data_IF_184550975753
#
_entry.id   IF_184550975753
#
_cell.length_a   1.000
_cell.length_b   1.000
_cell.length_c   1.000
_cell.angle_alpha   90.00
_cell.angle_beta   90.00
_cell.angle_gamma   90.00
#
_symmetry.space_group_name_H-M   'P 1'
#
loop_
_entity.id
_entity.type
_entity.pdbx_description
1 polymer ?
#
# COMPACT_ATOMS: atom_id res chain seq x y z
N UNK A 1 19.06 -11.54 -8.49
CA UNK A 1 17.60 -10.88 -7.57
C UNK A 1 16.37 -10.58 -8.01
N UNK A 2 15.27 -11.32 -8.13
CA UNK A 2 14.02 -10.47 -8.83
C UNK A 2 13.28 -9.55 -8.40
N UNK A 3 13.27 -8.83 -9.06
CA UNK A 3 12.38 -7.85 -8.58
C UNK A 3 11.08 -7.39 -8.66
N UNK A 4 9.96 -7.71 -7.73
CA UNK A 4 8.57 -8.02 -8.08
C UNK A 4 8.60 -6.59 -7.79
N UNK A 5 7.22 -6.43 -8.91
CA UNK A 5 6.55 -4.68 -9.25
C UNK A 5 5.25 -5.16 -9.23
N UNK A 6 4.31 -4.14 -7.51
CA UNK A 6 3.04 -5.17 -7.36
C UNK A 6 2.76 -3.89 -7.21
N UNK A 7 1.28 -3.85 -7.62
CA UNK A 7 -0.08 -2.71 -6.91
C UNK A 7 -1.12 -3.55 -6.48
N UNK A 8 -1.77 -2.92 -4.93
CA UNK A 8 -2.37 -3.56 -4.48
C UNK A 8 -3.82 -2.64 -3.81
N UNK A 9 -4.77 -3.32 -4.17
CA UNK A 9 -6.05 -2.60 -3.93
C UNK A 9 -6.84 -3.24 -2.73
N UNK A 10 -7.02 -3.07 -1.89
CA UNK A 10 -8.26 -3.03 -0.53
C UNK A 10 -9.30 -3.14 -1.00
N UNK A 11 -10.01 -3.97 -0.83
CA UNK A 11 -11.31 -4.19 -1.62
C UNK A 11 -12.49 -4.92 -0.45
N UNK A 12 -13.71 -5.20 -0.87
CA UNK A 12 -14.74 -5.77 -0.20
C UNK A 12 -15.11 -6.85 -1.01
N UNK A 13 -15.59 -8.05 -0.32
CA UNK A 13 -15.70 -10.02 -1.13
C UNK A 13 -16.56 -9.55 -2.01
N UNK A 14 -17.31 -8.75 -2.10
CA UNK A 14 -18.03 -8.39 -3.36
C UNK A 14 -17.37 -8.49 -4.91
N UNK A 15 -16.24 -7.61 -4.77
CA UNK A 15 -15.29 -7.53 -5.70
C UNK A 15 -14.84 -8.69 -6.42
N UNK A 16 -15.25 -9.73 -6.10
CA UNK A 16 -14.83 -11.33 -6.44
C UNK A 16 -14.82 -11.42 -7.94
N UNK A 17 -16.34 -11.59 -7.83
CA UNK A 17 -17.03 -12.42 -8.67
C UNK A 17 -17.07 -10.80 -9.84
N UNK A 18 -16.97 -9.91 -9.34
CA UNK A 18 -17.35 -8.72 -10.60
C UNK A 18 -15.35 -8.85 -11.26
N UNK A 19 -14.39 -8.81 -10.18
CA UNK A 19 -13.34 -9.22 -11.23
C UNK A 19 -13.18 -10.38 -11.52
N UNK A 20 -13.51 -11.56 -11.18
CA UNK A 20 -13.51 -12.70 -12.16
C UNK A 20 -14.57 -12.75 -13.31
N UNK A 21 -15.33 -11.89 -13.64
CA UNK A 21 -16.49 -11.98 -14.52
C UNK A 21 -15.66 -10.61 -15.30
N UNK A 22 -14.83 -9.79 -15.21
CA UNK A 22 -14.56 -8.90 -16.06
C UNK A 22 -13.01 -9.56 -16.39
N UNK A 23 -11.78 -10.58 -16.17
CA UNK A 23 -11.12 -11.28 -16.06
C UNK A 23 -10.99 -12.14 -17.20
N UNK A 24 -12.41 -12.30 -17.73
CA UNK A 24 -12.90 -13.88 -18.26
C UNK A 24 -12.41 -12.75 -19.60
N UNK A 25 -12.62 -11.60 -20.08
CA UNK A 25 -12.59 -10.74 -21.54
C UNK A 25 -11.20 -11.20 -22.32
N UNK A 26 -10.28 -11.62 -21.28
CA UNK A 26 -8.44 -11.49 -21.36
C UNK A 26 -8.03 -12.97 -21.67
N UNK A 27 -9.45 -13.73 -21.69
CA UNK A 27 -8.82 -15.43 -21.83
C UNK A 27 -7.39 -15.62 -20.93
N UNK A 28 -7.73 -15.54 -19.76
CA UNK A 28 -6.36 -16.17 -18.80
C UNK A 28 -5.71 -17.32 -19.34
N UNK A 29 -4.28 -17.24 -19.19
CA UNK A 29 -3.63 -17.95 -19.18
C UNK A 29 -3.70 -19.07 -18.38
N UNK A 30 -3.65 -18.96 -17.35
CA UNK A 30 -4.05 -19.51 -16.14
C UNK A 30 -4.51 -18.84 -15.18
N UNK A 31 -5.18 -20.08 -14.44
CA UNK A 31 -6.13 -19.52 -13.38
C UNK A 31 -6.13 -20.79 -12.52
N UNK A 32 -5.95 -20.29 -10.94
CA UNK A 32 -5.68 -21.41 -9.83
C UNK A 32 -6.02 -20.60 -8.60
N UNK A 33 -6.64 -21.95 -7.67
CA UNK A 33 -6.79 -21.34 -6.76
C UNK A 33 -6.63 -21.98 -5.92
N UNK A 34 -5.68 -21.78 -4.06
CA UNK A 34 -4.68 -22.08 -3.40
C UNK A 34 -5.08 -21.34 -2.24
N UNK A 35 -5.16 -22.43 -0.80
CA UNK A 35 -4.95 -21.96 0.33
C UNK A 35 -3.63 -21.65 0.66
N UNK A 36 -3.18 -20.55 1.45
CA UNK A 36 -1.99 -20.30 1.64
C UNK A 36 -2.13 -19.70 3.64
N UNK A 37 -1.48 -21.03 3.86
CA UNK A 37 -0.84 -20.48 5.58
C UNK A 37 0.37 -19.90 5.85
N UNK A 38 0.11 -19.13 6.93
CA UNK A 38 1.64 -18.39 7.01
C UNK A 38 1.67 -17.75 8.49
N UNK A 39 2.78 -18.24 8.68
CA UNK A 39 3.12 -18.28 10.23
C UNK A 39 4.48 -17.28 10.65
N UNK A 40 4.33 -16.07 10.93
CA UNK A 40 5.28 -15.40 11.03
C UNK A 40 6.23 -14.95 12.37
N UNK A 41 7.77 -15.30 12.62
CA UNK A 41 8.10 -15.21 13.22
C UNK A 41 9.27 -14.19 13.47
N UNK A 42 9.46 -13.80 14.71
CA UNK A 42 10.48 -12.54 15.42
C UNK A 42 11.46 -13.29 16.43
N UNK A 43 12.37 -12.01 17.01
CA UNK A 43 12.34 -12.29 18.12
C UNK A 43 11.65 -11.65 19.00
N UNK A 44 11.93 -11.53 20.27
CA UNK A 44 10.86 -10.92 21.68
C UNK A 44 10.91 -9.92 21.65
N UNK A 45 12.23 -8.52 20.92
CA UNK A 45 12.43 -7.54 20.99
C UNK A 45 12.13 -6.61 19.37
N UNK A 46 11.26 -7.80 18.51
CA UNK A 46 11.12 -7.62 17.11
C UNK A 46 12.22 -6.81 16.41
N UNK A 47 13.12 -7.69 16.52
CA UNK A 47 14.21 -7.40 15.22
C UNK A 47 14.57 -7.38 14.40
N UNK A 48 13.96 -8.07 13.44
CA UNK A 48 13.01 -8.08 12.15
C UNK A 48 12.10 -7.30 11.91
N UNK A 49 11.32 -6.53 12.29
CA UNK A 49 10.60 -5.64 12.14
C UNK A 49 11.02 -4.41 12.31
N UNK A 50 12.11 -4.13 13.46
CA UNK A 50 12.79 -3.05 13.63
C UNK A 50 13.62 -2.44 12.55
N UNK A 51 14.12 -3.71 11.22
CA UNK A 51 14.76 -3.75 10.48
C UNK A 51 14.29 -3.98 9.24
N UNK A 52 12.34 -3.33 8.88
CA UNK A 52 11.94 -3.83 8.16
C UNK A 52 11.76 -5.25 7.18
N UNK A 53 12.13 -6.15 8.20
CA UNK A 53 12.39 -7.59 7.51
C UNK A 53 10.98 -8.12 7.92
N UNK A 54 10.81 -9.18 7.09
CA UNK A 54 9.32 -10.15 7.79
C UNK A 54 10.13 -11.59 7.28
N UNK A 55 10.17 -12.34 8.54
CA UNK A 55 10.06 -13.83 8.26
C UNK A 55 9.24 -14.78 8.68
N UNK A 56 8.71 -15.32 7.52
CA UNK A 56 7.90 -16.54 7.82
C UNK A 56 8.19 -17.74 7.56
N UNK A 57 7.19 -18.98 7.64
CA UNK A 57 7.32 -20.21 7.48
C UNK A 57 5.87 -20.28 6.62
N UNK A 58 5.60 -20.44 5.14
CA UNK A 58 4.50 -20.56 4.33
C UNK A 58 4.32 -22.22 4.52
N UNK A 59 2.78 -22.70 4.06
CA UNK A 59 2.40 -23.79 3.77
C UNK A 59 1.45 -23.90 2.60
N UNK A 60 2.10 -24.48 1.67
CA UNK A 60 1.21 -24.65 0.65
C UNK A 60 1.07 -26.36 0.65
N UNK A 61 -0.14 -26.80 0.57
CA UNK A 61 -0.25 -28.13 1.27
C UNK A 61 0.35 -28.92 2.03
N UNK A 62 1.24 -30.09 1.55
CA UNK A 62 2.05 -30.68 2.37
C UNK A 62 3.64 -29.64 2.01
N UNK A 63 3.99 -28.83 1.61
CA UNK A 63 5.08 -28.29 1.40
C UNK A 63 5.46 -27.11 2.39
N UNK A 64 6.60 -26.75 2.97
CA UNK A 64 6.96 -25.90 4.06
C UNK A 64 8.46 -25.02 3.08
N UNK A 65 8.03 -23.95 3.33
CA UNK A 65 8.93 -22.56 2.34
C UNK A 65 9.12 -21.76 4.07
N UNK A 66 10.39 -21.99 4.41
CA UNK A 66 10.83 -20.64 4.93
C UNK A 66 11.64 -19.29 4.25
N UNK A 67 10.59 -18.41 4.24
CA UNK A 67 10.87 -16.83 3.61
C UNK A 67 11.63 -15.99 4.45
N UNK A 68 12.74 -14.89 3.72
CA UNK A 68 12.55 -13.69 4.14
C UNK A 68 12.66 -12.69 3.59
N UNK A 69 11.64 -11.88 3.47
CA UNK A 69 11.66 -10.38 3.16
C UNK A 69 12.13 -9.63 3.57
N UNK A 70 13.49 -9.08 2.80
CA UNK A 70 14.13 -7.54 3.79
C UNK A 70 13.50 -6.26 3.13
N UNK A 71 13.94 -5.28 3.87
CA UNK A 71 13.75 -4.29 3.23
C UNK A 71 14.02 -3.80 1.93
N UNK A 72 12.97 -3.03 1.37
CA UNK A 72 12.41 -2.84 0.02
C UNK A 72 12.49 -1.32 -0.04
N UNK A 73 11.86 -0.61 -1.42
CA UNK A 73 11.89 0.72 -1.72
C UNK A 73 10.09 0.32 -2.08
N UNK A 74 9.46 1.32 -1.60
CA UNK A 74 7.87 1.57 -2.09
C UNK A 74 7.85 3.05 -2.69
N UNK A 75 7.68 3.38 -3.68
CA UNK A 75 7.44 4.25 -4.76
C UNK A 75 6.02 4.45 -4.94
N UNK A 76 5.04 5.21 -4.87
CA UNK A 76 3.79 5.48 -5.14
C UNK A 76 3.05 3.78 -4.99
N UNK A 77 3.00 3.25 -4.15
CA UNK A 77 2.38 2.08 -3.79
C UNK A 77 3.07 0.62 -4.85
N UNK A 78 4.28 1.20 -5.34
CA UNK A 78 4.92 -0.13 -6.04
C UNK A 78 5.89 -0.76 -4.98
N UNK A 79 5.89 -1.94 -4.56
CA UNK A 79 6.94 -2.67 -3.74
C UNK A 79 7.46 -3.07 -4.47
N UNK A 80 8.90 -2.96 -4.34
CA UNK A 80 10.09 -4.06 -4.72
C UNK A 80 11.09 -3.93 -3.64
N UNK A 81 11.05 -5.60 -3.07
CA UNK A 81 12.19 -6.23 -1.86
C UNK A 81 13.05 -7.45 -2.63
N UNK A 82 13.91 -7.25 -1.66
CA UNK A 82 14.05 -8.71 -2.44
C UNK A 82 14.12 -9.29 -1.32
N UNK A 83 13.75 -11.14 -1.44
CA UNK A 83 13.00 -12.45 -1.11
C UNK A 83 13.74 -13.95 -1.16
N UNK A 84 13.97 -14.05 -0.13
CA UNK A 84 15.06 -15.36 0.24
C UNK A 84 14.26 -16.66 0.35
N UNK A 85 14.25 -17.87 0.07
CA UNK A 85 13.23 -18.98 0.21
C UNK A 85 14.44 -20.39 0.57
N UNK A 86 14.05 -21.04 1.41
CA UNK A 86 14.60 -21.86 1.85
C UNK A 86 13.06 -23.20 2.36
N UNK A 87 13.33 -24.33 1.37
CA UNK A 87 12.78 -25.61 1.53
C UNK A 87 12.80 -26.01 2.94
N UNK A 88 11.61 -26.16 3.97
CA UNK A 88 12.14 -27.15 5.25
C UNK A 88 11.26 -27.71 5.51
N UNK A 89 11.36 -29.19 6.86
CA UNK A 89 10.77 -29.87 6.78
C UNK A 89 9.32 -29.10 8.06
N UNK A 90 8.71 -29.38 7.80
CA UNK A 90 7.35 -28.82 8.64
C UNK A 90 7.31 -27.44 9.04
N UNK A 91 6.52 -27.39 10.19
CA UNK A 91 6.01 -25.96 10.50
C UNK A 91 6.72 -25.63 12.04
N UNK A 92 7.66 -26.58 11.97
CA UNK A 92 8.58 -25.95 13.59
C UNK A 92 9.55 -24.62 13.68
N UNK A 93 9.14 -24.15 14.56
CA UNK A 93 10.12 -22.76 15.06
C UNK A 93 11.61 -23.18 14.23
N UNK A 94 11.81 -21.69 13.41
CA UNK A 94 13.00 -21.71 12.74
C UNK A 94 13.74 -21.45 13.40
N UNK A 95 15.35 -22.25 13.50
CA UNK A 95 16.52 -22.20 14.38
C UNK A 95 17.39 -21.42 13.46
N UNK A 96 18.37 -20.91 14.06
CA UNK A 96 19.44 -19.90 14.02
C UNK A 96 20.49 -20.33 12.50
N UNK A 97 20.45 -21.63 12.64
CA UNK A 97 20.99 -22.69 11.45
C UNK A 97 20.20 -21.99 10.29
N UNK A 98 19.08 -22.31 10.38
CA UNK A 98 18.59 -22.17 8.81
C UNK A 98 17.94 -21.13 8.87
N UNK A 99 18.21 -19.84 9.47
CA UNK A 99 18.43 -18.64 9.32
C UNK A 99 19.84 -18.02 8.46
N UNK A 100 20.91 -18.76 8.89
CA UNK A 100 22.11 -18.51 8.53
C UNK A 100 22.45 -19.04 7.29
N UNK A 101 21.45 -20.25 7.06
CA UNK A 101 21.50 -20.92 5.35
C UNK A 101 20.63 -20.38 4.45
N UNK A 102 19.55 -19.65 4.78
CA UNK A 102 18.52 -18.33 4.60
C UNK A 102 19.09 -17.27 3.65
N UNK A 103 19.87 -16.47 5.03
CA UNK A 103 20.70 -15.43 4.75
C UNK A 103 21.51 -15.37 5.77
N UNK A 104 22.49 -14.62 4.89
CA UNK A 104 23.85 -14.25 5.55
C UNK A 104 23.97 -13.40 6.94
N UNK A 105 23.19 -13.91 8.06
CA UNK A 105 23.18 -13.07 9.22
C UNK A 105 24.09 -13.10 9.79
N UNK A 106 25.14 -11.50 9.99
CA UNK A 106 26.28 -11.27 10.49
C UNK A 106 26.09 -11.74 12.44
N UNK A 107 25.03 -11.37 13.01
CA UNK A 107 24.55 -11.41 14.22
C UNK A 107 23.21 -11.34 14.62
N UNK A 108 22.74 -12.61 15.16
CA UNK A 108 21.50 -13.75 15.72
C UNK A 108 21.17 -13.57 17.19
N UNK A 109 20.38 -12.85 17.30
CA UNK A 109 20.12 -13.03 19.16
C UNK A 109 20.01 -14.67 19.90
N UNK A 110 20.43 -14.78 20.78
CA UNK A 110 20.36 -16.00 21.47
C UNK A 110 18.94 -17.06 21.94
N UNK A 111 18.15 -15.96 21.78
CA UNK A 111 16.77 -15.97 22.56
C UNK A 111 16.35 -16.67 21.24
N UNK A 112 15.00 -17.60 21.69
CA UNK A 112 14.53 -18.32 20.64
C UNK A 112 13.54 -16.93 19.78
N UNK A 113 13.18 -17.36 18.77
CA UNK A 113 12.24 -17.25 17.60
C UNK A 113 10.87 -17.48 18.29
N UNK A 114 9.71 -16.53 18.38
CA UNK A 114 8.50 -16.49 18.62
C UNK A 114 7.38 -16.29 17.68
N UNK A 115 6.19 -16.80 17.22
CA UNK A 115 5.22 -16.60 16.68
C UNK A 115 4.56 -15.84 17.25
N UNK A 116 4.40 -14.53 15.69
CA UNK A 116 4.11 -13.31 16.74
C UNK A 116 2.56 -12.60 16.04
N UNK A 117 2.17 -13.08 14.61
CA UNK A 117 0.81 -13.63 14.04
C UNK A 117 0.89 -14.83 12.93
N UNK A 118 -0.52 -15.26 12.22
CA UNK A 118 -0.17 -15.77 11.27
C UNK A 118 -1.16 -15.03 9.97
N UNK A 119 -1.22 -15.25 9.26
CA UNK A 119 -1.82 -14.72 7.72
C UNK A 119 -2.56 -16.34 7.05
N UNK A 120 -3.69 -16.53 7.30
CA UNK A 120 -4.45 -17.81 6.60
C UNK A 120 -5.53 -17.13 5.34
N UNK A 121 -5.11 -17.87 4.45
CA UNK A 121 -5.91 -16.89 3.40
C UNK A 121 -6.37 -17.57 2.04
N UNK A 122 -7.28 -17.79 1.31
CA UNK A 122 -7.63 -18.66 0.13
C UNK A 122 -6.64 -17.21 -0.80
N UNK A 123 -6.58 -17.47 -1.85
CA UNK A 123 -5.81 -17.01 -2.99
C UNK A 123 -6.10 -17.35 -4.19
N UNK A 124 -6.69 -16.66 -5.19
CA UNK A 124 -7.46 -17.12 -6.34
C UNK A 124 -6.71 -16.15 -7.53
N UNK A 125 -5.54 -16.36 -8.23
CA UNK A 125 -5.08 -15.70 -9.43
C UNK A 125 -5.26 -15.87 -10.56
N UNK A 126 -4.90 -15.28 -11.42
CA UNK A 126 -5.05 -15.08 -13.14
C UNK A 126 -4.06 -14.98 -13.64
N UNK A 127 -2.91 -15.75 -14.53
CA UNK A 127 -2.13 -15.01 -15.35
C UNK A 127 -2.99 -13.88 -16.84
N UNK A 128 -2.96 -12.76 -16.99
CA UNK A 128 -3.22 -12.48 -17.90
C UNK A 128 -2.35 -11.98 -18.86
N UNK A 129 -2.58 -11.86 -20.02
CA UNK A 129 -1.83 -11.10 -20.99
C UNK A 129 -2.66 -9.58 -21.08
N UNK A 130 -1.73 -8.98 -21.21
CA UNK A 130 -2.43 -7.59 -21.45
C UNK A 130 -1.16 -6.53 -22.36
N UNK A 131 -1.79 -5.82 -23.59
CA UNK A 131 -0.88 -5.39 -24.76
C UNK A 131 0.34 -6.20 -24.22
N UNK A 132 1.56 -5.74 -24.33
CA UNK A 132 2.81 -6.03 -24.45
C UNK A 132 3.36 -6.70 -22.87
N UNK A 133 2.73 -6.44 -22.17
CA UNK A 133 3.11 -7.30 -20.51
C UNK A 133 2.00 -8.85 -20.36
N UNK A 134 2.42 -9.34 -19.46
CA UNK A 134 2.18 -10.26 -17.99
C UNK A 134 1.98 -9.84 -17.05
N UNK A 135 0.42 -9.72 -16.74
CA UNK A 135 -0.14 -9.53 -15.19
C UNK A 135 -0.31 -10.76 -14.64
N UNK A 136 -0.28 -10.65 -13.26
CA UNK A 136 -0.86 -11.89 -12.33
C UNK A 136 -1.80 -10.82 -11.72
N UNK A 137 -2.94 -11.13 -11.93
CA UNK A 137 -3.98 -10.39 -10.49
C UNK A 137 -4.35 -11.39 -9.72
N UNK A 138 -4.31 -11.53 -8.68
CA UNK A 138 -4.58 -12.39 -7.33
C UNK A 138 -5.40 -11.12 -6.55
N UNK A 139 -6.43 -12.29 -5.66
CA UNK A 139 -7.13 -12.13 -4.88
C UNK A 139 -7.52 -12.97 -4.08
N UNK A 140 -7.17 -12.31 -2.74
CA UNK A 140 -7.08 -12.78 -1.43
C UNK A 140 -8.11 -12.56 -0.31
N UNK A 141 -8.50 -13.86 0.13
CA UNK A 141 -9.71 -13.37 1.18
C UNK A 141 -9.27 -14.46 2.34
N UNK A 142 -9.19 -13.67 3.45
CA UNK A 142 -9.19 -14.71 4.67
C UNK A 142 -8.23 -13.59 6.01
N UNK A 143 -7.82 -13.95 6.60
CA UNK A 143 -7.52 -12.98 8.16
C UNK A 143 -5.67 -12.73 8.24
N UNK A 144 -5.90 -12.08 8.98
CA UNK A 144 -4.20 -12.12 9.91
C UNK A 144 -4.93 -12.21 10.94
N UNK A 145 -3.88 -13.12 12.10
CA UNK A 145 -4.44 -13.24 13.55
C UNK A 145 -2.96 -12.83 14.39
N UNK A 146 -3.22 -12.40 15.25
CA UNK A 146 -2.41 -12.24 16.43
C UNK A 146 -3.11 -12.49 18.05
N UNK A 147 -3.05 -13.63 18.58
CA UNK A 147 -3.38 -13.65 19.83
C UNK A 147 -5.02 -13.97 19.54
N UNK A 148 -5.40 -13.43 20.34
CA UNK A 148 -7.13 -13.36 20.29
C UNK A 148 -7.57 -11.98 19.37
N UNK A 149 -6.93 -11.13 18.64
CA UNK A 149 -7.56 -10.20 17.26
C UNK A 149 -7.01 -10.80 16.42
N UNK A 150 -8.11 -10.35 15.88
CA UNK A 150 -7.88 -10.32 13.96
C UNK A 150 -8.15 -9.41 13.12
N UNK A 151 -7.86 -9.16 11.84
CA UNK A 151 -8.09 -8.36 11.10
C UNK A 151 -8.46 -9.23 9.26
N UNK A 152 -9.45 -8.80 8.80
CA UNK A 152 -9.64 -9.18 7.47
C UNK A 152 -8.59 -9.30 6.25
N UNK A 153 -8.31 -9.77 5.64
CA UNK A 153 -7.67 -9.99 4.11
C UNK A 153 -8.81 -9.94 3.37
N UNK A 154 -8.60 -8.60 2.85
CA UNK A 154 -9.90 -9.13 1.31
C UNK A 154 -9.09 -7.79 0.16
N UNK A 155 -8.26 -8.33 -0.34
CA UNK A 155 -7.33 -7.24 -1.45
C UNK A 155 -7.17 -7.87 -3.01
N UNK A 156 -7.03 -7.25 -3.54
CA UNK A 156 -6.49 -7.29 -5.47
C UNK A 156 -4.95 -7.51 -5.09
N UNK A 157 -4.06 -7.71 -5.93
CA UNK A 157 -2.95 -7.88 -6.11
C UNK A 157 -2.60 -7.83 -7.69
N UNK A 158 -2.00 -7.02 -8.17
CA UNK A 158 -1.63 -6.66 -9.55
C UNK A 158 -0.13 -6.78 -9.61
N UNK A 159 0.78 -8.12 -10.24
CA UNK A 159 1.98 -8.10 -10.40
C UNK A 159 2.22 -8.40 -11.81
N UNK A 160 3.18 -7.32 -12.23
CA UNK A 160 3.88 -7.39 -13.28
C UNK A 160 4.83 -8.65 -13.72
N UNK A 161 4.56 -9.36 -14.25
CA UNK A 161 5.59 -10.50 -14.16
C UNK A 161 6.67 -10.30 -15.55
N UNK A 162 6.27 -9.36 -16.33
CA UNK A 162 6.59 -9.17 -17.63
C UNK A 162 6.57 -7.89 -18.54
N UNK A 163 7.05 -7.19 -18.83
CA UNK A 163 6.82 -5.87 -19.87
C UNK A 163 7.06 -4.77 -18.94
N UNK A 164 6.33 -3.94 -19.27
CA UNK A 164 6.24 -2.27 -18.75
C UNK A 164 5.12 -1.98 -17.76
N UNK A 165 5.73 -1.55 -16.51
CA UNK A 165 4.77 -0.70 -15.38
C UNK A 165 4.22 -0.04 -16.35
N UNK A 166 3.85 1.04 -17.15
CA UNK A 166 2.72 1.49 -18.08
C UNK A 166 1.62 0.69 -18.06
N UNK A 167 1.69 -0.59 -18.94
CA UNK A 167 0.75 -1.94 -18.84
C UNK A 167 -0.08 -1.66 -17.85
N UNK A 168 0.90 -2.28 -15.99
CA UNK A 168 0.26 -2.69 -14.97
C UNK A 168 -0.68 -1.42 -14.69
N UNK A 169 -0.57 -0.12 -14.83
CA UNK A 169 -1.39 1.17 -14.93
C UNK A 169 -2.92 1.37 -15.04
N UNK A 170 -2.61 1.19 -16.70
CA UNK A 170 -3.80 0.70 -17.99
C UNK A 170 -4.50 -0.28 -17.20
N UNK A 171 -3.64 -1.45 -17.27
CA UNK A 171 -5.16 -3.01 -16.51
C UNK A 171 -5.35 -2.31 -15.34
N UNK A 172 -4.98 -1.42 -14.55
CA UNK A 172 -5.59 -1.68 -13.13
C UNK A 172 -6.91 -0.13 -13.48
N UNK A 173 -6.53 0.53 -14.42
CA UNK A 173 -7.78 1.61 -14.59
C UNK A 173 -8.79 0.91 -15.88
N UNK A 174 -8.59 -0.02 -16.56
CA UNK A 174 -9.78 -1.07 -16.73
C UNK A 174 -10.40 -1.66 -15.93
N UNK A 175 -9.99 -2.02 -14.58
CA UNK A 175 -11.04 -2.31 -13.48
C UNK A 175 -11.97 -2.48 -13.41
N UNK A 176 -13.46 -2.91 -13.54
CA UNK A 176 -14.62 -2.54 -13.34
C UNK A 176 -14.70 -1.42 -12.29
N UNK A 177 -16.03 -0.83 -12.01
CA UNK A 177 -16.18 0.30 -10.89
C UNK A 177 -16.92 -0.48 -9.69
N UNK A 178 -15.66 -0.61 -9.05
CA UNK A 178 -15.66 -1.01 -7.57
C UNK A 178 -15.95 0.11 -6.48
N UNK A 179 -16.79 -0.36 -5.47
CA UNK A 179 -16.82 0.51 -4.17
C UNK A 179 -16.14 0.18 -3.00
N UNK A 180 -15.65 1.14 -2.26
CA UNK A 180 -14.90 1.20 -1.08
C UNK A 180 -13.73 0.33 -1.50
N UNK A 181 -12.56 0.58 -2.12
CA UNK A 181 -11.71 0.30 -2.88
C UNK A 181 -10.57 1.43 -2.58
N UNK A 182 -9.84 1.21 -2.09
CA UNK A 182 -8.32 1.97 -2.03
C UNK A 182 -6.92 1.21 -2.36
N UNK A 183 -6.12 2.27 -2.81
CA UNK A 183 -4.79 1.38 -2.72
C UNK A 183 -4.20 1.09 -1.10
N UNK A 184 -3.49 0.19 -1.06
CA UNK A 184 -2.96 -0.50 0.14
C UNK A 184 -1.58 -0.33 0.22
N UNK A 185 -0.53 0.11 0.50
CA UNK A 185 0.92 0.11 0.50
C UNK A 185 1.20 -0.92 1.71
N UNK A 186 0.13 -1.10 2.80
CA UNK A 186 0.57 -2.18 3.84
C UNK A 186 0.84 -3.54 3.62
N UNK A 187 2.03 -4.11 3.45
CA UNK A 187 1.81 -5.59 3.36
C UNK A 187 0.96 -6.66 4.52
N UNK A 188 0.73 -7.64 4.16
CA UNK A 188 0.58 -8.58 5.17
C UNK A 188 1.22 -8.34 6.43
N UNK A 189 2.30 -8.52 6.43
CA UNK A 189 3.22 -8.21 7.30
C UNK A 189 3.21 -7.34 8.71
N UNK A 190 3.54 -6.20 7.47
CA UNK A 190 2.96 -4.70 8.28
C UNK A 190 1.79 -4.86 9.44
N UNK A 191 0.60 -5.07 8.56
CA UNK A 191 -0.63 -5.25 9.57
C UNK A 191 -0.34 -6.23 10.53
N UNK A 192 0.23 -7.60 10.05
CA UNK A 192 0.33 -8.40 11.71
C UNK A 192 0.96 -7.88 12.57
N UNK A 193 2.34 -7.01 12.04
CA UNK A 193 2.86 -6.29 13.54
C UNK A 193 2.01 -5.35 14.01
N UNK A 194 1.17 -4.53 12.89
CA UNK A 194 0.40 -3.43 13.75
C UNK A 194 -0.69 -4.35 14.70
N UNK A 195 -1.17 -5.25 14.40
CA UNK A 195 -2.10 -6.12 15.22
C UNK A 195 -1.89 -6.71 16.02
N UNK A 196 -0.39 -7.21 16.31
CA UNK A 196 0.63 -8.09 17.15
C UNK A 196 0.84 -6.64 18.63
N UNK A 197 0.19 -5.67 18.50
CA UNK A 197 1.08 -4.57 18.92
C UNK A 197 -0.37 -3.65 19.45
N UNK A 198 0.02 -2.60 20.54
CA UNK A 198 -0.93 -1.09 20.65
C UNK A 198 -0.80 -0.58 19.26
N UNK A 199 -1.92 0.09 18.61
CA UNK A 199 -1.99 1.39 17.80
C UNK A 199 -1.14 2.18 18.38
N UNK A 200 -0.65 2.46 17.64
CA UNK A 200 0.62 3.86 17.38
C UNK A 200 0.36 4.65 16.57
N UNK A 201 -0.63 5.96 16.58
CA UNK A 201 -1.04 6.87 15.70
C UNK A 201 0.38 7.61 15.13
N UNK A 202 0.30 8.20 13.67
CA UNK A 202 1.52 8.98 13.53
C UNK A 202 0.89 10.20 13.99
N UNK A 203 1.66 11.05 14.07
CA UNK A 203 1.53 12.38 14.49
C UNK A 203 1.97 13.31 13.15
N UNK A 204 0.55 13.75 12.60
CA UNK A 204 0.85 14.35 11.23
C UNK A 204 1.12 15.31 11.24
N UNK A 205 0.59 16.77 12.65
CA UNK A 205 1.42 17.76 12.80
C UNK A 205 2.94 17.54 12.69
N UNK A 206 3.78 16.88 13.61
CA UNK A 206 4.93 16.50 13.59
C UNK A 206 5.53 16.18 12.30
N UNK A 207 4.92 15.04 11.11
CA UNK A 207 5.28 14.72 10.12
C UNK A 207 5.26 16.18 9.03
N UNK A 208 3.84 17.00 9.03
CA UNK A 208 3.84 18.37 8.50
C UNK A 208 4.99 19.61 9.28
N UNK A 209 5.22 19.43 9.93
CA UNK A 209 6.77 20.38 10.04
C UNK A 209 7.24 20.00 9.72
N UNK A 210 7.90 18.65 9.52
CA UNK A 210 9.35 18.11 9.24
C UNK A 210 9.51 18.26 7.77
N UNK A 211 7.75 18.13 6.99
CA UNK A 211 7.88 18.02 5.79
C UNK A 211 8.42 20.20 5.17
N UNK A 212 7.80 20.63 6.12
CA UNK A 212 8.00 22.19 5.73
C UNK A 212 9.17 22.67 6.35
N UNK A 213 9.91 22.00 7.17
CA UNK A 213 11.77 22.05 7.27
C UNK A 213 12.61 21.40 6.30
N UNK A 214 12.03 20.73 5.77
CA UNK A 214 13.06 20.08 4.39
C UNK A 214 12.97 20.70 3.16
N UNK A 215 11.88 21.43 3.09
CA UNK A 215 11.59 22.13 1.93
C UNK A 215 12.23 23.67 1.68
N UNK A 216 12.59 24.09 3.48
CA UNK A 216 13.33 25.23 3.73
C UNK A 216 14.66 25.31 3.39
N UNK A 217 14.98 24.02 3.74
CA UNK A 217 16.48 23.76 3.21
C UNK A 217 16.92 23.80 1.96
N UNK A 218 17.81 24.75 1.92
CA UNK A 218 18.05 25.04 -0.08
C UNK A 218 18.88 24.04 -1.07
N UNK A 219 18.08 24.12 -1.62
CA UNK A 219 18.71 22.38 -3.07
C UNK A 219 17.45 21.36 -2.93
N UNK A 220 16.35 21.45 -2.30
CA UNK A 220 15.39 20.32 -2.25
C UNK A 220 14.83 20.49 -4.01
N UNK A 221 15.17 19.69 -5.17
CA UNK A 221 14.40 19.71 -6.52
C UNK A 221 12.86 19.72 -6.03
N UNK A 222 12.29 20.04 -7.13
CA UNK A 222 10.70 20.35 -7.40
C UNK A 222 10.40 18.00 -7.23
N UNK A 223 11.14 17.25 -7.79
CA UNK A 223 11.10 15.76 -7.55
C UNK A 223 10.81 15.52 -6.32
N UNK A 224 11.71 15.63 -5.24
CA UNK A 224 12.17 15.25 -3.79
C UNK A 224 10.89 16.00 -3.46
N UNK A 225 10.17 16.71 -3.64
CA UNK A 225 9.56 17.29 -2.83
C UNK A 225 8.30 16.43 -3.26
N UNK A 226 7.81 16.55 -4.42
CA UNK A 226 6.91 15.71 -5.02
C UNK A 226 6.50 14.30 -4.43
N UNK A 227 7.74 13.56 -4.26
CA UNK A 227 7.84 12.39 -3.97
C UNK A 227 7.44 12.11 -2.72
N UNK A 228 7.95 13.24 -1.61
CA UNK A 228 7.69 13.40 -0.44
C UNK A 228 5.94 13.48 -0.11
N UNK A 229 5.37 14.50 -0.96
CA UNK A 229 4.18 14.29 -0.65
C UNK A 229 3.52 13.40 -0.98
N UNK A 230 3.55 12.62 -2.42
CA UNK A 230 3.00 11.23 -2.59
C UNK A 230 3.30 10.92 -1.37
N UNK A 231 4.05 10.80 -0.83
CA UNK A 231 4.50 9.73 0.35
C UNK A 231 3.46 9.56 1.41
N UNK A 232 3.72 10.90 1.74
CA UNK A 232 2.53 11.28 3.05
C UNK A 232 1.00 11.40 2.72
N UNK A 233 0.63 11.59 1.36
CA UNK A 233 -0.69 11.49 0.79
C UNK A 233 -1.25 10.09 1.33
N UNK A 234 -0.20 8.96 0.51
CA UNK A 234 -0.69 7.64 0.93
C UNK A 234 -0.29 6.98 1.97
N UNK A 235 0.79 7.24 2.69
CA UNK A 235 0.91 7.42 4.55
C UNK A 235 -0.63 7.53 5.04
N UNK A 236 -0.98 8.94 5.21
CA UNK A 236 -2.28 9.70 5.71
C UNK A 236 -3.15 8.76 5.27
N UNK A 237 -3.73 8.45 4.26
CA UNK A 237 -5.28 7.84 3.65
C UNK A 237 -4.78 6.51 4.05
N UNK A 238 -3.68 5.40 4.09
CA UNK A 238 -3.90 4.25 4.76
C UNK A 238 -3.82 4.17 6.21
N UNK A 239 -3.07 5.25 7.07
CA UNK A 239 -3.25 5.16 8.45
C UNK A 239 -4.95 5.09 8.64
N UNK A 240 -5.38 6.25 7.64
CA UNK A 240 -7.11 6.45 8.06
C UNK A 240 -8.19 5.03 7.84
N UNK A 241 -7.93 4.44 6.69
CA UNK A 241 -8.51 3.75 6.12
C UNK A 241 -8.33 2.30 6.77
N UNK A 242 -7.08 1.88 7.10
CA UNK A 242 -6.42 0.76 7.69
C UNK A 242 -6.69 0.33 9.18
N UNK A 243 -6.92 1.73 9.91
CA UNK A 243 -7.33 1.56 11.64
C UNK A 243 -8.66 1.67 11.91
N UNK A 244 -9.12 1.51 12.99
CA UNK A 244 -10.52 1.47 13.15
C UNK A 244 -11.22 2.71 13.45
N UNK A 245 -12.38 3.68 13.19
CA UNK A 245 -12.42 4.84 13.18
C UNK A 245 -12.78 5.32 14.96
N UNK A 246 -13.05 4.90 15.78
CA UNK A 246 -13.08 4.97 16.86
C UNK A 246 -11.91 5.84 17.14
N UNK A 247 -10.49 5.46 16.96
CA UNK A 247 -9.54 6.23 17.16
C UNK A 247 -9.30 7.80 16.26
N UNK A 248 -9.94 8.23 15.71
CA UNK A 248 -10.45 9.28 15.23
C UNK A 248 -11.11 10.12 15.57
N UNK A 249 -12.48 9.67 16.15
CA UNK A 249 -13.86 9.88 16.13
C UNK A 249 -13.49 10.19 17.76
N UNK A 250 -12.85 9.28 18.49
CA UNK A 250 -12.76 9.21 20.15
C UNK A 250 -13.18 10.68 20.92
N UNK A 251 -12.64 11.72 20.60
CA UNK A 251 -13.11 12.98 21.11
C UNK A 251 -13.11 13.87 19.66
N UNK A 252 -13.24 15.32 20.24
CA UNK A 252 -13.24 16.46 19.15
C UNK A 252 -12.06 17.38 18.50
N UNK A 253 -10.77 17.29 19.31
CA UNK A 253 -9.31 17.43 18.88
C UNK A 253 -9.08 16.24 17.95
N UNK A 254 -9.11 14.75 18.64
CA UNK A 254 -9.03 13.82 17.52
C UNK A 254 -8.94 14.14 15.87
N UNK A 255 -10.74 14.49 15.87
CA UNK A 255 -11.20 14.71 14.90
C UNK A 255 -10.54 15.74 13.54
N UNK A 256 -10.36 16.64 14.22
CA UNK A 256 -9.72 18.23 14.41
C UNK A 256 -8.56 18.02 13.75
N UNK A 257 -8.04 17.15 14.26
CA UNK A 257 -6.09 16.95 14.03
C UNK A 257 -6.45 15.89 12.80
N UNK A 258 -7.12 14.90 12.62
CA UNK A 258 -7.25 14.06 11.83
C UNK A 258 -7.51 14.83 9.93
N UNK A 259 -8.91 15.46 10.39
CA UNK A 259 -9.28 16.28 9.26
C UNK A 259 -7.98 17.26 8.89
N UNK A 260 -7.35 18.39 9.38
CA UNK A 260 -7.00 19.22 9.47
C UNK A 260 -5.52 18.61 9.26
N UNK A 261 -5.30 17.20 9.14
CA UNK A 261 -3.77 16.65 8.36
C UNK A 261 -3.88 16.61 6.82
N UNK A 262 -5.15 16.28 6.27
CA UNK A 262 -5.57 15.91 4.96
C UNK A 262 -6.05 17.75 4.53
N UNK A 263 -6.92 18.53 5.06
CA UNK A 263 -6.40 19.95 4.81
C UNK A 263 -5.47 20.66 4.71
N UNK A 264 -4.28 20.54 5.11
CA UNK A 264 -2.73 20.82 4.97
C UNK A 264 -2.03 20.28 3.69
N UNK A 265 -2.05 19.17 3.35
CA UNK A 265 -1.84 17.98 2.30
C UNK A 265 -2.67 18.85 1.13
N UNK A 266 -3.68 18.48 1.28
CA UNK A 266 -4.35 19.56 -0.39
C UNK A 266 -4.50 20.98 -0.49
N UNK A 267 -4.71 21.12 0.76
CA UNK A 267 -4.31 22.89 0.46
C UNK A 267 -2.57 23.13 0.01
N UNK A 268 -2.13 22.55 0.72
CA UNK A 268 -0.40 22.98 0.17
C UNK A 268 -0.49 22.38 -1.80
N UNK A 269 -0.84 21.77 -1.94
CA UNK A 269 -0.96 21.10 -3.27
C UNK A 269 -1.36 21.98 -4.11
N UNK A 270 -2.65 22.69 -3.62
CA UNK A 270 -3.26 23.59 -4.18
C UNK A 270 -2.85 25.01 -4.23
N UNK A 271 -2.01 25.19 -3.33
CA UNK A 271 -1.02 26.52 -3.76
C UNK A 271 0.23 26.19 -4.57
N UNK A 272 0.63 25.11 -4.81
CA UNK A 272 1.77 24.26 -5.10
C UNK A 272 1.21 23.79 -6.55
N UNK A 273 0.52 23.96 -7.35
CA UNK A 273 0.10 23.65 -8.78
C UNK A 273 0.98 23.63 -9.60
N UNK A 274 2.42 24.67 -9.82
CA UNK A 274 3.06 24.32 -10.48
C UNK A 274 4.40 23.13 -10.42
N UNK A 275 3.81 22.53 -9.03
CA UNK A 275 4.67 21.54 -8.51
C UNK A 275 4.46 20.79 -9.89
N UNK A 276 3.38 20.29 -9.72
CA UNK A 276 3.10 19.44 -10.86
C UNK A 276 3.28 19.58 -12.89
N UNK A 277 3.16 20.97 -12.76
CA UNK A 277 3.78 21.18 -14.36
C UNK A 277 5.38 21.35 -14.19
N UNK A 278 6.13 21.34 -13.52
CA UNK A 278 7.66 21.73 -13.03
C UNK A 278 7.51 19.64 -13.29
N UNK A 279 7.27 18.95 -12.40
CA UNK A 279 7.45 16.94 -12.79
C UNK A 279 7.13 16.91 -14.09
N UNK A 280 6.27 17.54 -14.43
CA UNK A 280 5.73 16.74 -15.75
C UNK A 280 6.37 17.41 -16.89
N UNK A 281 6.97 18.28 -16.85
CA UNK A 281 7.97 19.11 -17.76
C UNK A 281 9.46 18.18 -17.74
N UNK A 282 9.39 17.92 -16.71
CA UNK A 282 10.85 16.95 -16.36
C UNK A 282 10.96 15.66 -16.92
N UNK A 283 10.08 15.24 -17.56
CA UNK A 283 10.01 13.68 -18.05
C UNK A 283 9.33 13.92 -19.26
N UNK A 284 9.92 12.86 -20.09
CA UNK A 284 10.08 12.76 -21.84
C UNK A 284 8.69 13.01 -22.18
N UNK A 285 8.73 12.99 -23.39
CA UNK A 285 7.68 13.59 -24.76
C UNK A 285 6.36 12.16 -24.39
N UNK A 286 6.53 11.47 -23.80
CA UNK A 286 5.46 10.45 -23.39
C UNK A 286 4.68 11.04 -22.81
N UNK A 287 4.96 11.53 -21.80
CA UNK A 287 3.88 11.90 -20.53
C UNK A 287 2.40 13.13 -21.70
N UNK A 288 2.83 13.81 -22.39
CA UNK A 288 2.04 14.74 -23.24
C UNK A 288 0.36 13.67 -23.76
N UNK A 289 0.85 11.94 -23.53
CA UNK A 289 -0.29 11.64 -24.32
C UNK A 289 -1.56 11.58 -22.87
N UNK A 290 -0.86 11.57 -21.94
CA UNK A 290 -1.92 11.19 -20.61
C UNK A 290 -2.70 12.28 -20.19
N UNK A 291 -2.72 13.19 -20.39
CA UNK A 291 -3.39 14.91 -20.40
C UNK A 291 -3.39 14.36 -18.40
N UNK A 292 -1.95 14.19 -17.52
CA UNK A 292 -2.10 14.21 -16.72
C UNK A 292 -2.73 15.61 -15.60
N UNK A 293 -1.75 16.88 -16.30
CA UNK A 293 -1.74 17.43 -15.35
C UNK A 293 -3.05 18.08 -14.99
N UNK A 294 -4.33 18.31 -15.70
CA UNK A 294 -5.15 18.84 -15.92
C UNK A 294 -6.23 18.09 -15.00
N UNK A 295 -6.17 15.73 -15.21
CA UNK A 295 -6.60 15.20 -14.59
C UNK A 295 -6.39 15.80 -13.19
N UNK A 296 -5.18 15.44 -12.50
CA UNK A 296 -4.56 15.98 -11.27
C UNK A 296 -5.00 17.53 -10.46
N UNK A 297 -4.88 18.26 -11.40
CA UNK A 297 -5.00 19.48 -10.52
C UNK A 297 -6.83 19.44 -10.33
N UNK A 298 -7.97 19.01 -11.61
CA UNK A 298 -8.73 19.15 -11.60
C UNK A 298 -9.70 17.95 -9.89
N UNK A 299 -8.90 16.82 -9.74
CA UNK A 299 -9.26 16.01 -8.89
C UNK A 299 -8.58 17.00 -7.46
N UNK A 300 -7.18 17.18 -7.63
CA UNK A 300 -6.99 18.23 -6.32
C UNK A 300 -7.82 19.29 -6.17
N UNK A 301 -8.58 19.98 -7.07
CA UNK A 301 -9.65 21.10 -6.30
C UNK A 301 -10.45 19.93 -6.10
N UNK A 302 -11.08 19.24 -6.52
CA UNK A 302 -12.12 18.46 -5.96
C UNK A 302 -12.40 17.94 -4.32
N UNK A 303 -10.66 17.12 -4.46
CA UNK A 303 -11.15 16.76 -2.49
C UNK A 303 -11.02 18.02 -1.69
N UNK A 304 -9.92 18.64 -2.04
CA UNK A 304 -9.49 20.10 -1.10
C UNK A 304 -11.13 20.45 -0.92
N UNK A 305 -12.35 20.94 -1.97
CA UNK A 305 -13.52 21.75 -1.82
C UNK A 305 -14.35 20.53 -0.73
N UNK A 306 -13.91 19.08 -0.78
CA UNK A 306 -14.83 18.21 -0.29
C UNK A 306 -14.15 18.02 1.14
N UNK A 307 -13.05 18.44 1.88
CA UNK A 307 -12.21 18.20 2.95
C UNK A 307 -12.70 19.85 3.59
N UNK A 308 -12.65 21.01 2.95
CA UNK A 308 -13.40 22.11 3.39
C UNK A 308 -15.11 21.93 3.78
N UNK A 309 -15.34 21.60 2.92
CA UNK A 309 -17.30 21.12 3.32
C UNK A 309 -16.63 20.83 4.26
N UNK A 310 -16.27 19.59 4.60
CA UNK A 310 -16.24 18.29 5.50
C UNK A 310 -15.73 19.10 6.83
N UNK A 311 -14.94 19.95 7.08
CA UNK A 311 -14.67 20.98 8.37
C UNK A 311 -15.72 21.63 8.55
N UNK A 312 -16.64 22.31 7.91
CA UNK A 312 -17.71 23.10 7.71
C UNK A 312 -18.63 22.22 8.34
N UNK A 313 -18.67 21.21 8.00
CA UNK A 313 -19.46 20.01 8.79
C UNK A 313 -19.51 20.07 9.99
N UNK A 314 -18.27 19.40 10.25
CA UNK A 314 -17.67 18.98 11.71
C UNK A 314 -17.76 20.61 12.70
N UNK A 315 -17.55 21.16 11.95
CA UNK A 315 -17.67 22.70 12.94
C UNK A 315 -19.19 22.93 13.14
N UNK A 316 -20.17 22.62 12.14
CA UNK A 316 -21.57 23.15 12.63
C UNK A 316 -22.13 21.61 13.35
N UNK A 317 -22.02 21.11 13.15
CA UNK A 317 -22.60 19.99 13.94
C UNK A 317 -21.84 19.03 15.07
N UNK A 318 -20.75 19.14 15.10
CA UNK A 318 -20.32 18.80 16.49
C UNK A 318 -19.78 16.73 16.04
N UNK A 319 -20.22 16.37 15.02
CA UNK A 319 -20.46 15.15 15.16
C UNK A 319 -18.95 14.28 14.41
N UNK A 320 -18.18 14.01 15.40
CA UNK A 320 -17.22 12.92 15.28
C UNK A 320 -17.01 11.98 14.26
N UNK A 321 -17.92 10.91 15.12
CA UNK A 321 -18.18 9.80 13.89
C UNK A 321 -18.68 9.81 12.72
N UNK A 322 -19.42 10.58 12.44
CA UNK A 322 -20.21 10.89 11.08
C UNK A 322 -19.09 11.71 10.25
N UNK A 323 -18.13 12.87 10.89
CA UNK A 323 -16.98 13.34 10.10
C UNK A 323 -16.17 12.27 9.49
N UNK A 324 -15.70 11.35 10.44
CA UNK A 324 -14.54 10.42 10.37
C UNK A 324 -14.95 9.51 8.97
N UNK A 325 -16.57 9.34 9.16
CA UNK A 325 -17.22 8.23 8.23
C UNK A 325 -17.49 8.95 6.65
N UNK A 326 -17.29 10.48 6.73
CA UNK A 326 -17.01 11.10 5.28
C UNK A 326 -15.82 11.08 4.78
N UNK A 327 -14.80 11.20 5.68
CA UNK A 327 -13.93 11.25 5.60
C UNK A 327 -13.34 10.00 4.84
N UNK A 328 -13.14 8.92 5.85
CA UNK A 328 -12.60 7.11 4.88
C UNK A 328 -13.90 7.45 3.67
N UNK A 329 -15.30 7.42 3.52
CA UNK A 329 -15.96 7.57 2.27
C UNK A 329 -15.43 7.91 1.40
N UNK A 330 -14.59 9.60 1.59
CA UNK A 330 -14.07 10.27 0.58
C UNK A 330 -12.74 9.91 -0.35
N UNK A 331 -12.29 9.10 0.79
CA UNK A 331 -11.12 8.24 -0.03
C UNK A 331 -10.83 6.70 -0.55
N UNK A 332 -12.25 5.95 -0.85
CA UNK A 332 -12.78 4.49 -0.67
C UNK A 332 -13.23 4.86 -1.92
N UNK A 333 -12.69 5.54 -2.88
CA UNK A 333 -13.61 5.55 -3.76
C UNK A 333 -13.15 5.78 -5.29
N UNK A 334 -13.27 5.38 -6.28
CA UNK A 334 -13.11 5.20 -7.84
C UNK A 334 -11.78 6.56 -7.85
N UNK A 335 -12.73 7.72 -7.79
CA UNK A 335 -11.84 8.81 -8.50
C UNK A 335 -10.48 8.95 -7.49
N UNK A 336 -10.11 8.70 -5.95
CA UNK A 336 -9.21 8.90 -5.26
C UNK A 336 -8.26 7.49 -5.99
N UNK A 337 -9.15 6.46 -6.30
CA UNK A 337 -7.76 5.62 -7.13
C UNK A 337 -7.40 6.10 -8.26
N UNK A 338 -8.31 6.77 -9.32
CA UNK A 338 -7.49 7.43 -10.59
C UNK A 338 -6.35 8.88 -10.09
N UNK A 339 -6.97 9.35 -9.01
CA UNK A 339 -5.98 10.25 -8.78
C UNK A 339 -4.92 9.46 -8.32
N UNK A 340 -4.38 8.43 -7.20
CA UNK A 340 -3.69 8.02 -6.95
C UNK A 340 -2.73 7.26 -8.38
N UNK A 341 -3.47 6.82 -8.98
CA UNK A 341 -3.01 6.05 -10.24
C UNK A 341 -2.04 7.68 -11.18
N UNK A 342 -3.02 8.53 -11.42
CA UNK A 342 -2.17 9.24 -11.82
C UNK A 342 -0.71 10.19 -11.25
N UNK A 343 -0.56 10.18 -9.77
CA UNK A 343 0.03 10.74 -9.06
C UNK A 343 1.25 9.52 -9.41
N UNK A 344 0.98 8.25 -9.20
CA UNK A 344 1.80 7.32 -9.55
C UNK A 344 2.39 6.92 -10.74
N UNK A 345 1.80 7.31 -11.64
CA UNK A 345 2.39 7.57 -13.42
C UNK A 345 3.49 9.05 -13.53
N UNK A 346 3.21 10.12 -12.66
CA UNK A 346 4.21 11.37 -12.81
C UNK A 346 5.32 10.91 -11.95
N UNK A 347 5.39 10.17 -10.95
CA UNK A 347 6.41 9.71 -10.44
C UNK A 347 7.23 8.92 -11.12
N UNK A 348 7.10 7.37 -11.56
CA UNK A 348 7.67 6.59 -12.11
C UNK A 348 7.67 6.89 -13.83
N UNK A 349 7.14 7.45 -14.11
CA UNK A 349 7.60 7.25 -16.30
C UNK A 349 8.38 7.86 -16.07
N UNK A 350 8.86 8.19 -17.05
CA UNK A 350 9.94 9.30 -17.36
C UNK A 350 11.49 9.04 -17.16
N UNK A 351 11.37 7.95 -15.85
CA UNK A 351 12.99 6.97 -14.74
C UNK A 351 13.23 6.62 -15.71
N UNK A 352 14.46 6.40 -16.73
CA UNK A 352 14.75 5.15 -17.36
C UNK A 352 15.55 4.43 -16.66
N UNK A 353 15.03 3.32 -17.09
CA UNK A 353 14.84 1.82 -16.85
C UNK A 353 15.62 1.50 -15.11
N UNK A 354 14.88 2.13 -14.25
CA UNK A 354 15.85 1.18 -13.19
C UNK A 354 15.04 0.06 -12.68
N UNK A 355 14.31 -0.65 -12.93
CA UNK A 355 13.44 -1.60 -12.52
C UNK A 355 13.41 -3.22 -13.29
N UNK A 356 14.90 -3.39 -13.91
CA UNK A 356 15.76 -4.63 -14.63
C UNK A 356 16.26 -5.61 -13.63
#
# INVERSE_FOLDING_TARGET
MINEIELKLAVTPEAFNVLEQHLQQFNPLERKSIFLGNTYYDYPDHVFAKQKMGLRIRQEDQHFTLTLKTNGQVVGGLHTRPEYHLLIDGNNVPTNDQLRALYPFEQLPTSPLKLIFSTDFNRTFWLVKFRNSKIEVAFDQGEIVSGERSQPICEIEFELKEGEIEDLFYFVEELPILTNIYFSSASKAKRGYQLAQPYVLTDWLDQWRDFLQAEQEKGTKAQATFHRLLKMEQALVEETLALPTSLFSQDFMKTVERVGAFFNLYHYYDENKKLFEVIAESKSDNLREYDLLPKLLKSNQHFFDQIQNLIRFHSETKDNEKTIEKLTALFSTRLYVERMINLMRLAVLGEANQYH
#
